data_IF_566902691722
#
_entry.id   IF_566902691722
#
_cell.length_a   1.000
_cell.length_b   1.000
_cell.length_c   1.000
_cell.angle_alpha   90.00
_cell.angle_beta   90.00
_cell.angle_gamma   90.00
#
_symmetry.space_group_name_H-M   'P 1'
#
loop_
_entity.id
_entity.type
_entity.pdbx_description
1 polymer ?
#
# COMPACT_ATOMS: atom_id res chain seq x y z
N UNK A 1 -5.53 -12.11 7.35
CA UNK A 1 -4.34 -12.73 6.26
C UNK A 1 -5.40 -13.46 5.18
N UNK A 2 -5.04 -12.77 3.89
CA UNK A 2 -5.27 -13.18 2.31
C UNK A 2 -4.89 -15.08 2.27
N UNK A 3 -5.15 -16.01 2.09
CA UNK A 3 -5.17 -17.11 2.08
C UNK A 3 -4.21 -17.44 1.47
N UNK A 4 -3.69 -16.63 0.01
CA UNK A 4 -2.52 -16.61 -0.65
C UNK A 4 -1.08 -16.75 -0.09
N UNK A 5 -1.20 -15.91 0.93
CA UNK A 5 -0.11 -15.67 2.33
C UNK A 5 0.55 -16.57 2.95
N UNK A 6 -0.98 -17.46 3.56
CA UNK A 6 -1.08 -18.43 4.42
C UNK A 6 -0.52 -19.75 3.48
N UNK A 7 -0.85 -19.93 2.48
CA UNK A 7 -0.42 -21.32 1.60
C UNK A 7 1.33 -21.28 1.64
N UNK A 8 1.82 -19.98 1.33
CA UNK A 8 3.13 -19.40 0.48
C UNK A 8 4.00 -19.57 1.95
N UNK A 9 3.47 -19.42 3.35
CA UNK A 9 3.94 -19.37 4.48
C UNK A 9 4.43 -21.13 5.22
N UNK A 10 2.96 -21.69 4.68
CA UNK A 10 2.92 -22.98 5.07
C UNK A 10 3.88 -23.66 4.52
N UNK A 11 4.06 -23.48 2.83
CA UNK A 11 4.97 -24.17 2.39
C UNK A 11 6.63 -23.67 2.76
N UNK A 12 6.62 -22.59 3.30
CA UNK A 12 8.31 -22.47 3.68
C UNK A 12 8.44 -23.10 5.12
N UNK A 13 7.40 -23.23 5.43
CA UNK A 13 7.59 -24.36 7.20
C UNK A 13 7.87 -25.32 6.93
N UNK A 14 7.35 -25.53 5.99
CA UNK A 14 7.25 -27.59 5.42
C UNK A 14 9.19 -27.59 4.71
N UNK A 15 9.64 -26.98 3.91
CA UNK A 15 10.95 -26.75 3.26
C UNK A 15 12.12 -26.52 4.35
N UNK A 16 11.67 -25.14 5.51
CA UNK A 16 12.31 -25.59 6.35
C UNK A 16 12.21 -26.35 7.61
N UNK A 17 11.21 -27.29 7.21
CA UNK A 17 11.37 -28.72 8.21
C UNK A 17 11.48 -30.10 7.67
N UNK A 18 12.18 -30.05 6.49
CA UNK A 18 12.75 -31.14 5.26
C UNK A 18 14.01 -30.59 5.22
N UNK A 19 15.06 -30.14 5.90
CA UNK A 19 15.72 -29.86 5.84
C UNK A 19 17.01 -30.84 6.69
N UNK A 20 17.42 -31.42 6.40
CA UNK A 20 18.06 -32.58 6.86
C UNK A 20 19.43 -32.04 7.88
N UNK A 21 19.51 -33.67 9.02
CA UNK A 21 19.92 -33.03 10.09
C UNK A 21 21.82 -32.70 9.24
N UNK A 22 22.29 -31.83 9.48
CA UNK A 22 23.94 -31.40 8.86
C UNK A 22 23.88 -30.30 9.76
N UNK A 23 25.80 -30.41 9.95
CA UNK A 23 26.53 -28.98 10.62
C UNK A 23 25.81 -27.75 10.31
N UNK A 24 25.05 -27.80 8.82
CA UNK A 24 24.64 -26.58 8.39
C UNK A 24 23.20 -26.46 8.35
N UNK A 25 22.92 -26.93 9.03
CA UNK A 25 21.64 -27.06 9.09
C UNK A 25 20.79 -25.82 8.96
N UNK A 26 21.43 -25.48 10.25
CA UNK A 26 20.81 -23.75 10.96
C UNK A 26 21.14 -22.82 9.32
N UNK A 27 22.04 -22.97 9.01
CA UNK A 27 22.39 -21.77 8.30
C UNK A 27 21.51 -21.75 6.77
N UNK A 28 21.15 -23.11 6.52
CA UNK A 28 20.56 -23.19 5.30
C UNK A 28 18.69 -23.06 5.63
N UNK A 29 18.38 -23.69 6.82
CA UNK A 29 16.98 -23.15 7.19
C UNK A 29 16.85 -21.65 7.18
N UNK A 30 17.72 -20.72 7.84
CA UNK A 30 17.51 -19.15 8.09
C UNK A 30 17.75 -18.62 6.61
N UNK A 31 18.60 -19.48 5.33
CA UNK A 31 18.49 -18.76 4.35
C UNK A 31 17.24 -19.15 3.69
N UNK A 32 16.57 -20.19 3.91
CA UNK A 32 15.11 -20.88 3.48
C UNK A 32 14.34 -19.84 3.36
N UNK A 33 13.95 -19.11 5.33
CA UNK A 33 13.22 -18.65 5.77
C UNK A 33 13.52 -17.14 4.91
N UNK A 34 14.81 -16.24 5.24
CA UNK A 34 14.62 -15.15 4.72
C UNK A 34 14.72 -15.07 2.81
N UNK A 35 14.79 -16.07 2.07
CA UNK A 35 13.99 -15.82 0.63
C UNK A 35 13.08 -16.06 0.63
N UNK A 36 12.07 -16.92 1.27
CA UNK A 36 10.86 -16.93 1.78
C UNK A 36 9.79 -15.52 1.41
N UNK A 37 10.64 -15.29 2.70
CA UNK A 37 10.01 -13.79 3.12
C UNK A 37 9.69 -12.75 2.10
N UNK A 38 11.14 -12.50 1.20
CA UNK A 38 11.85 -12.00 0.09
C UNK A 38 10.66 -12.07 -0.86
N UNK A 39 10.54 -13.51 -1.23
CA UNK A 39 9.86 -13.73 -2.08
C UNK A 39 8.09 -12.99 -1.63
N UNK A 40 7.37 -13.51 -0.85
CA UNK A 40 6.15 -13.59 -0.02
C UNK A 40 5.90 -11.70 -0.01
N UNK A 41 7.12 -10.99 0.21
CA UNK A 41 6.81 -9.40 0.01
C UNK A 41 7.09 -8.63 -0.90
N UNK A 42 7.36 -9.32 -1.91
CA UNK A 42 7.30 -8.88 -3.10
C UNK A 42 6.57 -9.23 -3.93
N UNK A 43 5.43 -10.34 -3.89
CA UNK A 43 4.20 -10.36 -4.32
C UNK A 43 3.50 -10.03 -3.67
N UNK A 44 3.69 -9.82 -2.12
CA UNK A 44 2.75 -9.04 -1.95
C UNK A 44 2.60 -7.13 -2.03
N UNK A 45 3.64 -6.80 -2.81
CA UNK A 45 4.04 -5.58 -3.40
C UNK A 45 3.36 -5.01 -4.61
N UNK A 46 3.80 -6.13 -5.49
CA UNK A 46 3.28 -6.80 -6.88
C UNK A 46 1.89 -6.84 -7.10
N UNK A 47 0.77 -7.19 -5.68
CA UNK A 47 -0.48 -7.50 -5.94
C UNK A 47 -0.92 -5.94 -5.57
N UNK A 48 -0.32 -5.23 -4.19
CA UNK A 48 -0.44 -4.36 -4.13
C UNK A 48 -0.55 -2.77 -5.36
N UNK A 49 0.56 -3.08 -5.82
CA UNK A 49 0.71 -2.52 -6.92
C UNK A 49 -0.13 -2.55 -8.37
N UNK A 50 -0.28 -3.90 -8.39
CA UNK A 50 -1.85 -3.62 -9.61
C UNK A 50 -3.20 -3.64 -8.95
N UNK A 51 -3.45 -3.40 -7.66
CA UNK A 51 -4.50 -2.66 -7.03
C UNK A 51 -4.73 -1.08 -6.83
N UNK A 52 -3.49 -0.63 -7.19
CA UNK A 52 -3.38 0.78 -6.81
C UNK A 52 -3.19 1.02 -9.04
N UNK A 53 -2.86 0.15 -9.24
CA UNK A 53 -2.82 0.48 -10.60
C UNK A 53 -4.11 0.41 -11.78
N UNK A 54 -4.91 -0.05 -10.86
CA UNK A 54 -6.19 -0.59 -11.07
C UNK A 54 -7.32 0.70 -10.42
N UNK A 55 -7.20 1.06 -9.03
CA UNK A 55 -7.56 2.06 -8.64
C UNK A 55 -7.54 3.50 -9.33
N UNK A 56 -6.49 3.85 -9.49
CA UNK A 56 -5.31 4.68 -10.63
C UNK A 56 -6.54 5.16 -11.93
N UNK A 57 -6.39 4.01 -12.14
CA UNK A 57 -7.09 3.73 -14.13
C UNK A 57 -9.13 4.45 -13.73
N UNK A 58 -9.64 3.76 -12.33
CA UNK A 58 -10.70 4.06 -12.26
C UNK A 58 -11.22 5.54 -11.85
N UNK A 59 -9.83 6.53 -11.44
CA UNK A 59 -9.87 7.39 -10.95
C UNK A 59 -10.00 8.41 -12.25
N UNK A 60 -10.75 8.15 -13.26
CA UNK A 60 -11.33 9.11 -14.27
C UNK A 60 -11.42 10.38 -14.08
N UNK A 61 -10.47 11.71 -14.61
CA UNK A 61 -10.42 13.02 -14.15
C UNK A 61 -11.63 13.42 -14.89
N UNK A 62 -12.60 12.75 -15.62
CA UNK A 62 -13.51 13.44 -15.95
C UNK A 62 -15.30 12.78 -15.39
N UNK A 63 -14.93 12.30 -14.08
CA UNK A 63 -15.96 11.96 -13.20
C UNK A 63 -15.42 12.76 -12.34
N UNK A 64 -14.54 13.47 -11.86
CA UNK A 64 -13.92 14.38 -10.84
C UNK A 64 -14.69 15.69 -11.47
N UNK A 65 -14.66 15.84 -12.39
CA UNK A 65 -15.72 17.24 -13.04
C UNK A 65 -16.75 17.25 -12.72
N UNK A 66 -17.25 16.31 -13.24
CA UNK A 66 -18.93 16.17 -13.30
C UNK A 66 -19.53 16.41 -11.13
N UNK A 67 -18.88 15.59 -10.65
CA UNK A 67 -19.01 16.17 -9.09
C UNK A 67 -18.80 17.43 -8.80
N UNK A 68 -17.97 18.19 -9.69
CA UNK A 68 -17.84 19.62 -9.35
C UNK A 68 -19.03 20.78 -9.80
N UNK A 69 -19.70 20.06 -11.19
CA UNK A 69 -20.82 21.13 -12.01
C UNK A 69 -21.78 21.20 -10.67
N UNK A 70 -22.29 19.79 -10.10
CA UNK A 70 -23.37 19.66 -9.23
C UNK A 70 -23.29 20.54 -8.04
N UNK A 71 -22.24 20.90 -7.22
CA UNK A 71 -22.08 21.60 -6.29
C UNK A 71 -22.27 23.14 -6.81
N UNK A 72 -23.75 23.42 -6.08
CA UNK A 72 -24.31 24.62 -6.00
C UNK A 72 -23.54 25.37 -4.49
N UNK A 73 -22.23 25.58 -4.46
CA UNK A 73 -21.64 26.28 -3.54
C UNK A 73 -21.98 27.62 -3.57
N UNK A 74 -22.97 27.95 -2.43
CA UNK A 74 -23.32 29.20 -2.12
C UNK A 74 -22.33 29.38 -1.23
N UNK A 75 -21.25 30.35 -1.62
CA UNK A 75 -20.29 30.77 -0.30
C UNK A 75 -21.09 32.04 0.51
N UNK A 76 -20.75 31.81 1.32
CA UNK A 76 -21.30 32.82 2.71
C UNK A 76 -19.87 33.23 2.61
N UNK A 77 -19.99 34.33 2.25
CA UNK A 77 -18.42 35.30 2.05
C UNK A 77 -18.18 36.37 3.35
N UNK A 78 -18.73 35.46 4.57
CA UNK A 78 -18.98 36.30 5.77
C UNK A 78 -17.25 36.54 6.76
N UNK A 79 -16.66 35.04 6.17
CA UNK A 79 -15.34 35.04 6.67
C UNK A 79 -13.95 35.20 6.12
N UNK A 80 -13.91 35.86 5.15
CA UNK A 80 -12.73 36.31 4.54
C UNK A 80 -12.18 37.51 4.93
N UNK A 81 -12.77 38.32 5.26
CA UNK A 81 -12.52 39.61 5.66
C UNK A 81 -11.83 39.92 7.15
N UNK A 82 -11.48 38.90 7.83
CA UNK A 82 -10.77 39.15 9.43
C UNK A 82 -8.94 38.88 8.76
N UNK A 83 -8.93 37.95 7.82
CA UNK A 83 -7.48 37.87 7.83
C UNK A 83 -6.50 38.46 6.78
N UNK A 84 -7.58 39.77 6.29
CA UNK A 84 -6.84 40.50 5.67
C UNK A 84 -6.04 42.07 5.93
N UNK A 85 -6.59 41.85 7.58
CA UNK A 85 -6.37 43.33 8.12
C UNK A 85 -4.47 42.91 8.75
N UNK A 86 -3.71 42.31 8.87
CA UNK A 86 -2.55 42.73 8.93
C UNK A 86 -1.73 43.71 8.11
N UNK A 87 -1.77 45.02 8.84
CA UNK A 87 -0.52 46.04 8.25
C UNK A 87 0.63 46.27 8.03
N UNK A 88 1.28 46.46 7.09
CA UNK A 88 3.16 46.40 6.61
C UNK A 88 3.98 46.76 7.67
N UNK A 89 4.65 45.99 8.17
CA UNK A 89 5.90 46.62 9.06
C UNK A 89 6.27 47.44 9.26
N UNK A 90 6.49 48.71 9.17
CA UNK A 90 7.69 49.87 8.84
C UNK A 90 9.32 49.49 9.64
#
# INVERSE_FOLDING_TARGET
>A
MSKWVTEAMEELLLNINEVPYTDNREGTQLSILMKGIAMINNQAMDNAAVKTRASMRKWDLDSATEKASEANVVYDDSEVDELTRLRPIR
#
